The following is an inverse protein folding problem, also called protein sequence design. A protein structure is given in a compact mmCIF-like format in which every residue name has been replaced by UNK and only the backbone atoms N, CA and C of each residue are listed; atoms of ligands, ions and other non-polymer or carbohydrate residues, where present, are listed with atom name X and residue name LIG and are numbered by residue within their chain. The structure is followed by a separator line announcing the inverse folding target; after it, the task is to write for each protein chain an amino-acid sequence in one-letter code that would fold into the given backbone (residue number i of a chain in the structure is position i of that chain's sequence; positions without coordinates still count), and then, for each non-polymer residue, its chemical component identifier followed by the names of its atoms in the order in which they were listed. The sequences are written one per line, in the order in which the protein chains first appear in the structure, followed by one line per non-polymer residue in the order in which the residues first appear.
data_IF_560892729797
#
_entry.id   IF_560892729797
#
_cell.length_a   1.000
_cell.length_b   1.000
_cell.length_c   1.000
_cell.angle_alpha   90.00
_cell.angle_beta   90.00
_cell.angle_gamma   90.00
#
_symmetry.space_group_name_H-M   'P 1'
#
loop_
_entity.id
_entity.type
_entity.pdbx_description
1 polymer ?
#
# COMPACT_ATOMS: atom_id res chain seq x y z
N UNK A 1 8.84 0.31 -6.53
CA UNK A 1 7.87 1.82 -6.38
C UNK A 1 8.20 2.32 -7.94
N UNK A 2 7.36 3.23 -8.91
CA UNK A 2 7.10 3.76 -10.05
C UNK A 2 7.32 4.73 -10.31
N UNK A 3 8.04 6.36 -9.99
CA UNK A 3 8.35 7.54 -9.86
C UNK A 3 7.10 8.17 -11.23
N UNK A 4 7.18 7.67 -12.72
CA UNK A 4 6.98 8.08 -13.47
C UNK A 4 5.10 7.73 -13.87
N UNK A 5 4.83 6.79 -12.82
CA UNK A 5 3.13 6.25 -13.02
C UNK A 5 2.15 7.22 -12.99
N UNK A 6 1.53 8.01 -13.80
CA UNK A 6 0.46 9.17 -13.32
C UNK A 6 -1.05 8.17 -12.91
N UNK A 7 -1.69 8.78 -12.11
CA UNK A 7 -2.91 7.70 -11.90
C UNK A 7 -4.02 8.47 -10.94
N UNK A 8 -5.41 8.22 -11.23
CA UNK A 8 -6.28 9.21 -10.18
C UNK A 8 -6.58 7.73 -9.23
N UNK A 9 -6.81 8.15 -8.03
CA UNK A 9 -7.05 7.71 -6.96
C UNK A 9 -8.69 7.60 -6.87
N UNK A 10 -9.42 6.32 -7.14
CA UNK A 10 -10.37 5.82 -6.58
C UNK A 10 -10.75 4.96 -5.76
N UNK A 11 -11.63 4.84 -5.14
CA UNK A 11 -11.82 3.80 -3.79
C UNK A 11 -12.16 2.84 -4.20
N UNK A 12 -13.07 2.19 -5.43
CA UNK A 12 -12.64 1.11 -6.12
C UNK A 12 -11.45 0.27 -6.06
N UNK A 13 -10.18 0.71 -5.62
CA UNK A 13 -8.97 0.32 -6.75
C UNK A 13 -8.33 0.35 -5.19
N UNK A 14 -9.17 0.72 -4.13
CA UNK A 14 -8.62 0.52 -2.63
C UNK A 14 -8.52 -0.83 -1.94
N UNK A 15 -7.52 -1.20 -0.96
CA UNK A 15 -7.47 -2.53 -0.34
C UNK A 15 -8.48 -2.12 0.69
N UNK A 16 -8.91 -0.99 1.26
CA UNK A 16 -9.49 -0.93 2.56
C UNK A 16 -10.88 -0.82 2.53
N UNK A 17 -11.70 -1.90 3.12
CA UNK A 17 -12.94 -1.95 3.12
C UNK A 17 -14.30 -0.94 3.68
N UNK A 18 -13.41 0.35 4.00
CA UNK A 18 -14.25 1.86 3.81
C UNK A 18 -14.01 1.81 2.18
N UNK A 19 -15.73 1.95 1.67
CA UNK A 19 -15.81 2.16 0.49
C UNK A 19 -15.91 3.44 0.06
N UNK A 20 -14.97 4.42 0.70
CA UNK A 20 -14.63 5.80 0.30
C UNK A 20 -13.40 6.22 0.32
N UNK A 21 -12.97 7.61 -0.01
CA UNK A 21 -11.65 7.69 0.40
C UNK A 21 -11.63 9.96 0.03
N UNK A 22 -10.91 10.58 0.84
CA UNK A 22 -11.55 11.82 1.07
C UNK A 22 -10.08 11.94 -0.24
N UNK A 23 -9.59 11.42 -0.91
CA UNK A 23 -8.50 11.77 -2.16
C UNK A 23 -9.61 11.20 -3.39
N UNK A 24 -10.35 11.05 -3.42
CA UNK A 24 -11.21 10.24 -4.61
C UNK A 24 -10.95 11.46 -5.35
N UNK A 25 -10.47 11.38 -6.68
CA UNK A 25 -10.66 12.01 -7.74
C UNK A 25 -8.65 12.84 -8.09
N UNK A 26 -8.23 12.64 -7.00
CA UNK A 26 -6.86 13.24 -6.83
C UNK A 26 -5.85 12.36 -7.94
N UNK A 27 -5.11 12.95 -8.57
CA UNK A 27 -4.24 13.25 -9.87
C UNK A 27 -2.81 12.69 -9.03
N UNK A 28 -2.42 11.44 -8.68
CA UNK A 28 -0.95 11.22 -8.12
C UNK A 28 0.11 10.85 -9.46
N UNK A 29 1.19 11.19 -9.35
CA UNK A 29 2.73 11.07 -9.92
C UNK A 29 3.10 9.73 -9.75
N UNK A 30 3.31 9.59 -8.72
CA UNK A 30 4.20 7.84 -8.49
C UNK A 30 3.11 6.66 -7.58
N UNK A 31 3.47 5.42 -8.21
CA UNK A 31 2.89 4.33 -7.77
C UNK A 31 3.35 3.56 -6.81
N UNK A 32 3.30 3.27 -5.52
CA UNK A 32 3.71 1.74 -5.15
C UNK A 32 3.47 0.75 -5.71
N UNK A 33 4.32 0.05 -6.41
CA UNK A 33 4.38 -1.49 -7.24
C UNK A 33 5.04 -2.54 -6.12
N UNK A 34 6.00 -2.65 -5.32
CA UNK A 34 6.47 -3.76 -4.78
C UNK A 34 6.83 -3.40 -3.50
N UNK A 35 6.40 -3.72 -2.55
CA UNK A 35 6.65 -3.66 -0.80
C UNK A 35 7.35 -4.81 -0.36
N UNK A 36 8.39 -4.37 0.20
CA UNK A 36 9.16 -5.53 1.37
C UNK A 36 8.67 -5.50 2.33
N UNK A 37 8.39 -6.15 3.63
CA UNK A 37 8.47 -6.86 4.75
C UNK A 37 9.55 -8.05 5.58
N UNK A 38 10.30 -7.48 6.08
CA UNK A 38 11.72 -8.27 6.28
C UNK A 38 12.03 -9.36 5.73
N UNK A 39 12.60 -8.68 4.43
CA UNK A 39 12.57 -9.47 3.10
C UNK A 39 11.38 -10.35 2.23
N UNK A 40 10.34 -10.47 3.03
CA UNK A 40 9.38 -11.08 2.06
C UNK A 40 8.28 -9.70 1.19
N UNK A 41 8.45 -10.24 -0.04
CA UNK A 41 7.56 -9.74 -1.06
C UNK A 41 6.37 -9.52 -0.58
N UNK A 42 5.28 -8.69 -0.13
CA UNK A 42 4.51 -8.70 0.28
C UNK A 42 3.45 -7.82 -0.53
N UNK A 43 3.63 -7.19 -1.47
CA UNK A 43 2.84 -6.63 -2.37
C UNK A 43 3.51 -6.60 -3.55
N UNK A 44 3.52 -7.46 -5.11
CA UNK A 44 4.02 -7.44 -6.17
C UNK A 44 3.19 -6.59 -7.45
N UNK A 45 4.01 -6.14 -8.10
CA UNK A 45 2.95 -5.36 -8.88
C UNK A 45 1.31 -4.71 -8.50
N UNK A 46 1.36 -4.00 -7.16
CA UNK A 46 0.44 -3.59 -6.90
C UNK A 46 -0.56 -4.39 -6.68
N UNK A 47 -0.67 -5.88 -6.47
CA UNK A 47 -1.23 -7.16 -5.71
C UNK A 47 -0.74 -7.43 -4.43
N UNK A 48 -1.29 -7.37 -3.29
CA UNK A 48 -1.18 -8.23 -1.92
C UNK A 48 -0.86 -9.76 -2.49
N UNK A 49 0.48 -9.89 -1.74
CA UNK A 49 0.96 -11.58 -2.11
C UNK A 49 1.06 -12.20 -0.68
N UNK A 50 0.74 -13.38 -0.44
CA UNK A 50 1.33 -13.87 0.73
C UNK A 50 0.21 -13.56 2.28
N UNK A 51 0.97 -14.51 3.14
CA UNK A 51 -0.13 -14.27 4.20
C UNK A 51 0.81 -13.56 5.40
N UNK A 52 -0.72 -13.00 5.83
CA UNK A 52 0.28 -11.56 7.49
C UNK A 52 1.19 -12.30 8.05
N UNK A 53 2.20 -11.48 7.90
CA UNK A 53 3.47 -11.88 8.56
C UNK A 53 4.29 -10.45 9.80
N UNK A 54 3.21 -9.66 10.00
CA UNK A 54 3.22 -8.83 11.05
C UNK A 54 4.19 -9.55 12.77
N UNK A 55 4.63 -9.17 12.95
CA UNK A 55 4.81 -9.34 14.48
C UNK A 55 5.37 -7.51 15.44
N UNK A 56 4.46 -7.78 16.47
CA UNK A 56 5.00 -6.54 17.39
C UNK A 56 6.03 -6.35 17.73
N UNK A 57 6.54 -5.17 17.59
CA UNK A 57 7.57 -4.34 18.05
C UNK A 57 7.13 -3.60 18.99
N UNK A 58 8.06 -4.01 20.21
CA UNK A 58 8.32 -3.67 21.95
C UNK A 58 9.39 -1.85 21.86
N UNK A 59 8.54 -1.12 22.09
CA UNK A 59 9.05 0.23 22.02
C UNK A 59 8.94 0.67 23.90
N UNK A 60 9.54 0.19 24.72
CA UNK A 60 10.12 0.49 25.83
C UNK A 60 10.12 1.85 25.81
N UNK A 61 9.64 2.83 26.46
CA UNK A 61 9.99 4.20 27.40
C UNK A 61 11.05 3.81 28.75
N UNK A 62 11.89 4.41 28.94
CA UNK A 62 12.36 4.44 30.75
C UNK A 62 11.88 5.18 31.33
#
# INVERSE_FOLDING_TARGET
MDPDHRWTVRAEDSESTQEYTPFEGFELTAKVTDTFLRGHHVLDNGKITGDPTGTYLSRPTA
#
